data_IF_741343298378
#
_entry.id   IF_741343298378
#
_cell.length_a   1.000
_cell.length_b   1.000
_cell.length_c   1.000
_cell.angle_alpha   90.00
_cell.angle_beta   90.00
_cell.angle_gamma   90.00
#
_symmetry.space_group_name_H-M   'P 1'
#
loop_
_entity.id
_entity.type
_entity.pdbx_description
1 polymer ?
#
# COMPACT_ATOMS: atom_id res chain seq x y z
N UNK A 1 2.50 -32.36 19.61
CA UNK A 1 1.01 -31.92 19.08
C UNK A 1 1.56 -30.46 18.19
N UNK A 2 1.89 -30.75 16.83
CA UNK A 2 2.10 -29.80 16.18
C UNK A 2 0.91 -28.52 15.78
N UNK A 3 0.95 -27.50 17.00
CA UNK A 3 -0.17 -26.44 16.61
C UNK A 3 0.27 -25.79 15.16
N UNK A 4 -0.55 -26.56 14.28
CA UNK A 4 -0.57 -26.12 13.15
C UNK A 4 -1.58 -25.00 13.15
N UNK A 5 -1.36 -23.98 13.22
CA UNK A 5 -2.34 -22.61 13.16
C UNK A 5 -2.62 -22.24 11.86
N UNK A 6 -3.84 -22.90 11.33
CA UNK A 6 -4.90 -21.92 10.55
C UNK A 6 -4.92 -20.57 10.39
N UNK A 7 -3.97 -19.82 10.63
CA UNK A 7 -3.70 -18.29 10.44
C UNK A 7 -3.17 -18.10 9.44
N UNK A 8 -4.39 -17.50 8.53
CA UNK A 8 -4.45 -16.56 7.96
C UNK A 8 -4.06 -15.99 7.09
N UNK A 9 -4.90 -15.45 6.30
CA UNK A 9 -4.64 -14.76 4.91
C UNK A 9 -3.37 -14.33 4.58
N UNK A 10 -2.73 -14.95 3.49
CA UNK A 10 -2.03 -14.23 2.44
C UNK A 10 -1.54 -12.71 2.31
N UNK A 11 -0.29 -12.31 3.03
CA UNK A 11 0.33 -10.89 2.68
C UNK A 11 -0.25 -10.66 1.30
N UNK A 12 -0.87 -9.36 1.41
CA UNK A 12 -1.77 -8.86 0.29
C UNK A 12 -0.87 -7.86 -0.07
N UNK A 13 -0.25 -7.52 -0.99
CA UNK A 13 0.38 -6.48 -1.44
C UNK A 13 -0.47 -5.53 -2.94
N UNK A 14 -0.84 -4.54 -2.11
CA UNK A 14 -1.29 -3.67 -3.37
C UNK A 14 -0.43 -2.88 -3.92
N UNK A 15 0.00 -3.16 -4.99
CA UNK A 15 0.70 -2.20 -5.69
C UNK A 15 -0.14 -1.33 -6.75
N UNK A 16 0.28 0.37 -6.20
CA UNK A 16 -0.58 1.21 -6.98
C UNK A 16 0.22 2.03 -8.19
N UNK A 17 0.23 1.35 -9.31
CA UNK A 17 0.86 2.14 -10.19
C UNK A 17 0.33 3.60 -10.71
N UNK A 18 1.06 4.87 -10.80
CA UNK A 18 0.57 6.13 -10.82
C UNK A 18 1.17 6.47 -12.60
N UNK A 19 0.35 6.23 -13.49
CA UNK A 19 0.31 6.85 -14.94
C UNK A 19 1.81 5.87 -15.72
N UNK A 20 1.50 5.24 -16.52
CA UNK A 20 2.52 4.91 -18.05
C UNK A 20 3.88 5.39 -18.03
N UNK A 21 4.59 5.01 -17.07
CA UNK A 21 6.00 4.94 -17.30
C UNK A 21 6.56 3.96 -16.56
N UNK A 22 6.59 2.63 -16.53
CA UNK A 22 7.32 1.56 -15.94
C UNK A 22 8.63 1.50 -16.29
N UNK A 23 9.15 2.34 -17.31
CA UNK A 23 10.42 1.90 -18.03
C UNK A 23 11.20 3.37 -17.29
N UNK A 24 11.28 3.55 -16.49
CA UNK A 24 12.40 3.87 -15.58
C UNK A 24 12.20 3.77 -14.07
N UNK A 25 13.40 3.57 -13.70
CA UNK A 25 13.79 3.21 -12.12
C UNK A 25 12.96 1.46 -11.50
N UNK A 26 13.25 0.69 -12.38
CA UNK A 26 13.89 -0.18 -11.35
C UNK A 26 15.38 0.18 -11.06
N UNK A 27 15.68 1.19 -10.50
CA UNK A 27 16.89 1.66 -10.19
C UNK A 27 16.79 1.08 -8.81
N UNK A 28 17.35 0.09 -8.11
CA UNK A 28 18.23 -0.51 -6.90
C UNK A 28 18.41 0.84 -6.34
N UNK A 29 17.93 1.10 -5.37
CA UNK A 29 18.71 2.24 -4.12
C UNK A 29 19.84 1.48 -3.73
N UNK A 30 21.47 1.95 -3.96
CA UNK A 30 22.23 0.85 -3.82
C UNK A 30 22.13 1.79 -1.79
N UNK A 31 21.51 0.74 -0.83
CA UNK A 31 21.38 0.77 0.13
C UNK A 31 20.02 0.83 0.73
N UNK A 32 19.13 -0.65 0.32
CA UNK A 32 18.45 -0.86 0.92
C UNK A 32 18.21 -0.90 2.57
N UNK A 33 18.32 -0.07 2.88
CA UNK A 33 18.27 -0.21 4.54
C UNK A 33 16.23 0.27 4.61
N UNK A 34 16.26 -1.45 5.24
CA UNK A 34 14.80 -0.87 5.24
C UNK A 34 14.20 0.18 5.94
N UNK A 35 13.59 0.82 5.33
CA UNK A 35 13.29 2.69 5.86
C UNK A 35 12.13 1.86 7.36
N UNK A 36 12.76 2.49 8.67
CA UNK A 36 12.11 2.50 9.58
C UNK A 36 10.30 3.15 9.58
N UNK A 37 9.35 3.12 10.27
CA UNK A 37 8.24 3.42 10.10
C UNK A 37 8.23 5.06 10.03
N UNK A 38 8.01 5.34 8.93
CA UNK A 38 7.59 7.32 9.46
C UNK A 38 6.42 7.07 9.88
N UNK A 39 6.72 7.47 11.51
CA UNK A 39 5.62 7.71 12.46
C UNK A 39 5.26 9.29 11.77
N UNK A 40 3.89 9.39 11.22
CA UNK A 40 3.52 10.83 10.93
C UNK A 40 2.17 10.72 12.32
N UNK A 41 2.48 11.54 13.00
CA UNK A 41 1.67 11.65 14.26
C UNK A 41 0.57 12.79 13.52
N UNK A 42 -0.83 12.15 14.01
CA UNK A 42 -2.18 13.02 13.21
C UNK A 42 -2.82 13.56 14.94
N UNK A 43 -3.13 14.49 15.21
CA UNK A 43 -4.16 15.29 15.89
C UNK A 43 -5.35 14.17 16.35
N UNK A 44 -5.51 13.71 17.66
CA UNK A 44 -7.36 12.60 17.70
C UNK A 44 -8.05 13.52 17.25
N UNK A 45 -8.64 14.35 16.95
CA UNK A 45 -9.68 15.36 17.08
C UNK A 45 -10.69 15.59 15.36
N UNK A 46 -10.42 14.65 14.64
CA UNK A 46 -11.24 15.12 13.58
C UNK A 46 -10.90 13.91 12.21
N UNK A 47 -11.27 12.87 12.99
CA UNK A 47 -11.46 11.20 12.30
C UNK A 47 -12.34 10.64 11.64
N UNK A 48 -13.94 11.54 11.82
CA UNK A 48 -14.83 10.43 11.90
C UNK A 48 -15.62 10.79 10.52
N UNK A 49 -15.22 11.73 9.74
CA UNK A 49 -15.84 11.79 8.26
C UNK A 49 -14.93 11.68 7.19
N UNK A 50 -13.40 11.60 7.91
CA UNK A 50 -12.16 11.67 6.66
C UNK A 50 -11.77 9.94 6.29
N UNK A 51 -12.46 9.01 7.19
CA UNK A 51 -12.20 8.01 6.95
C UNK A 51 -12.95 7.27 5.90
N UNK A 52 -13.35 7.58 4.76
CA UNK A 52 -14.66 6.71 3.49
C UNK A 52 -14.08 6.41 2.80
N UNK A 53 -14.06 5.96 1.47
CA UNK A 53 -13.58 6.08 0.21
C UNK A 53 -14.57 5.99 -0.66
N UNK A 54 -14.96 7.16 -1.00
CA UNK A 54 -16.23 7.37 -1.90
C UNK A 54 -15.73 7.08 -3.49
N UNK A 55 -17.42 6.32 -3.78
CA UNK A 55 -17.45 6.03 -5.10
C UNK A 55 -17.08 7.06 -6.32
N UNK A 56 -15.57 7.71 -6.43
CA UNK A 56 -15.38 8.34 -7.17
C UNK A 56 -14.01 8.79 -7.68
N UNK A 57 -13.37 8.68 -8.74
CA UNK A 57 -11.80 8.77 -8.97
C UNK A 57 -10.90 9.49 -8.44
N UNK A 58 -9.81 9.00 -7.60
CA UNK A 58 -8.67 9.30 -6.71
C UNK A 58 -7.80 10.18 -8.03
N UNK A 59 -7.56 11.13 -7.62
CA UNK A 59 -5.94 11.56 -7.76
C UNK A 59 -5.48 10.96 -6.76
N UNK A 60 -3.75 11.34 -7.70
CA UNK A 60 -3.04 10.79 -6.71
C UNK A 60 -2.56 11.33 -5.48
N UNK A 61 -2.76 12.35 -4.88
CA UNK A 61 -2.58 13.30 -3.89
C UNK A 61 -3.88 12.66 -2.61
N UNK A 62 -5.28 12.07 -3.12
CA UNK A 62 -6.39 11.83 -2.48
C UNK A 62 -5.59 10.16 -2.25
N UNK A 63 -4.99 9.61 -3.41
CA UNK A 63 -5.02 8.78 -3.24
C UNK A 63 -3.65 8.19 -1.68
N UNK A 64 -2.45 8.94 -2.23
CA UNK A 64 -1.10 9.18 -1.03
C UNK A 64 -2.02 9.01 0.09
N UNK A 65 -2.75 10.52 0.39
CA UNK A 65 -3.32 10.53 1.53
C UNK A 65 -4.21 9.53 2.15
N UNK A 66 -5.21 8.75 1.51
CA UNK A 66 -6.21 8.00 1.58
C UNK A 66 -4.99 6.87 2.57
N UNK A 67 -3.96 6.34 1.60
CA UNK A 67 -2.69 4.94 1.95
C UNK A 67 -2.14 5.68 3.29
N UNK A 68 -1.97 6.95 3.60
CA UNK A 68 -1.13 7.18 4.59
C UNK A 68 -2.23 7.11 5.92
N UNK A 69 -3.21 7.42 5.74
CA UNK A 69 -4.02 7.92 6.84
C UNK A 69 -4.64 6.38 7.16
N UNK A 70 -4.98 4.95 6.13
CA UNK A 70 -4.95 3.74 6.35
C UNK A 70 -3.53 3.20 7.64
N UNK A 71 -2.45 3.26 6.52
CA UNK A 71 -1.17 3.04 7.12
C UNK A 71 -1.18 3.34 8.96
N UNK A 72 -1.79 4.90 9.10
CA UNK A 72 -1.62 5.28 10.24
C UNK A 72 -2.91 4.23 11.69
N UNK A 73 -3.78 4.42 10.97
CA UNK A 73 -5.21 4.39 11.80
C UNK A 73 -5.03 2.14 12.19
N UNK A 74 -4.00 1.69 11.05
CA UNK A 74 -3.88 -0.01 11.24
C UNK A 74 -2.52 -0.02 11.16
N UNK A 75 -1.34 0.48 11.83
CA UNK A 75 -0.23 0.27 12.07
C UNK A 75 0.15 -1.11 12.10
N UNK A 76 -0.93 -2.17 13.25
CA UNK A 76 -0.48 -3.14 13.44
C UNK A 76 -0.37 -4.61 12.13
N UNK A 77 -1.39 -4.32 11.47
CA UNK A 77 -1.96 -5.12 10.00
C UNK A 77 -1.39 -4.70 9.03
N UNK A 78 -1.32 -3.34 8.75
CA UNK A 78 -0.51 -2.36 7.50
C UNK A 78 0.57 -2.09 7.72
N UNK A 79 1.54 -1.74 6.25
CA UNK A 79 2.64 -1.45 5.86
C UNK A 79 2.56 -0.63 4.97
N UNK A 80 2.68 0.40 4.81
CA UNK A 80 2.83 1.47 3.37
C UNK A 80 4.19 1.96 3.23
N UNK A 81 4.77 1.61 2.16
CA UNK A 81 6.06 1.86 1.38
C UNK A 81 6.03 2.49 0.47
N UNK A 82 7.23 3.41 -0.16
CA UNK A 82 7.33 3.00 -1.48
C UNK A 82 8.60 1.95 -2.29
N UNK A 83 8.21 1.93 -3.56
CA UNK A 83 9.23 0.85 -4.45
C UNK A 83 10.03 1.88 -5.45
N UNK A 84 9.71 2.97 -5.55
CA UNK A 84 10.45 3.73 -6.60
C UNK A 84 9.93 5.08 -6.77
N UNK A 85 9.74 5.64 -7.20
CA UNK A 85 9.20 7.07 -8.12
C UNK A 85 9.21 6.69 -9.59
N UNK A 86 7.84 7.63 -10.53
CA UNK A 86 7.61 7.80 -11.81
C UNK A 86 8.41 8.78 -12.60
N UNK A 87 8.45 8.82 -13.58
CA UNK A 87 9.47 10.27 -14.30
C UNK A 87 8.42 11.41 -13.76
N UNK A 88 7.58 11.77 -13.26
CA UNK A 88 7.15 12.52 -13.01
C UNK A 88 7.30 13.03 -11.04
N UNK A 89 8.44 12.01 -10.28
CA UNK A 89 8.67 12.57 -9.32
C UNK A 89 7.23 11.74 -8.21
N UNK A 90 6.41 10.74 -8.77
CA UNK A 90 5.30 10.24 -7.94
C UNK A 90 5.80 9.27 -7.10
N UNK A 91 5.38 8.49 -5.89
CA UNK A 91 5.92 7.62 -5.16
C UNK A 91 4.92 6.25 -5.61
N UNK A 92 5.88 5.52 -6.31
CA UNK A 92 5.31 3.63 -6.07
C UNK A 92 4.88 3.26 -5.26
N UNK A 93 3.63 3.43 -4.77
CA UNK A 93 2.53 2.99 -3.53
C UNK A 93 2.84 1.54 -3.61
N UNK A 94 3.00 0.81 -2.26
CA UNK A 94 3.11 -0.30 -1.74
C UNK A 94 2.12 -0.67 -0.78
N UNK A 95 1.01 -0.77 -0.30
CA UNK A 95 0.33 -1.36 0.75
C UNK A 95 0.36 -2.96 0.95
N UNK A 96 1.19 -3.10 2.31
CA UNK A 96 0.93 -4.49 2.66
C UNK A 96 -0.25 -4.73 4.12
N UNK A 97 -1.17 -5.96 3.99
CA UNK A 97 -2.26 -6.13 4.29
C UNK A 97 -1.49 -7.56 4.77
N UNK A 98 -1.47 -7.66 6.59
CA UNK A 98 -0.92 -9.04 6.90
C UNK A 98 -1.24 -8.83 8.60
N UNK A 99 -1.61 -10.30 9.34
CA UNK A 99 -1.40 -9.75 10.66
C UNK A 99 -0.10 -9.76 10.96
N UNK A 100 1.22 -9.78 10.29
CA UNK A 100 2.48 -9.37 10.48
C UNK A 100 2.76 -8.63 9.25
N UNK A 101 2.86 -7.50 9.34
CA UNK A 101 2.99 -6.67 8.01
C UNK A 101 4.01 -6.21 7.94
N UNK A 102 5.26 -6.78 8.49
CA UNK A 102 6.83 -6.18 8.67
C UNK A 102 7.68 -7.84 8.08
N UNK A 103 7.11 -8.64 8.27
CA UNK A 103 7.68 -10.28 8.61
C UNK A 103 7.38 -10.67 7.68
N UNK A 104 8.08 -11.87 6.39
CA UNK A 104 8.03 -12.98 6.19
C UNK A 104 7.66 -13.88 6.75
N UNK A 105 6.90 -14.79 6.89
CA UNK A 105 6.66 -15.96 7.63
C UNK A 105 6.67 -17.40 6.71
N UNK A 106 7.64 -17.99 6.79
CA UNK A 106 7.56 -19.49 5.78
C UNK A 106 6.46 -20.32 6.47
N UNK A 107 5.88 -20.75 5.07
CA UNK A 107 4.49 -21.12 4.89
C UNK A 107 3.33 -20.74 4.87
N UNK A 108 2.99 -18.91 5.03
CA UNK A 108 2.38 -17.72 4.24
C UNK A 108 2.13 -17.86 2.99
N UNK A 109 1.45 -18.15 2.29
CA UNK A 109 1.43 -17.35 0.73
C UNK A 109 1.72 -15.87 1.06
N UNK A 110 2.30 -15.27 -0.34
CA UNK A 110 1.76 -14.09 -0.65
C UNK A 110 0.85 -13.80 -1.92
N UNK A 111 0.12 -13.12 -2.03
CA UNK A 111 -0.78 -12.19 -3.18
C UNK A 111 -0.35 -10.72 -3.24
N UNK A 112 -0.37 -10.78 -4.88
CA UNK A 112 -0.40 -9.46 -5.05
C UNK A 112 -0.86 -9.20 -6.20
N UNK A 113 -1.69 -7.87 -6.00
CA UNK A 113 -2.16 -6.98 -7.29
C UNK A 113 -1.74 -6.48 -7.35
N UNK A 114 -1.40 -5.70 -8.38
CA UNK A 114 -1.44 -4.60 -9.59
C UNK A 114 -2.37 -4.04 -9.92
N UNK A 115 -2.38 -2.58 -10.08
CA UNK A 115 -3.22 -1.85 -10.80
C UNK A 115 -3.14 -0.53 -11.66
N UNK A 116 -3.43 -0.35 -12.47
CA UNK A 116 -3.32 1.16 -12.90
C UNK A 116 -1.53 1.26 -13.39
N UNK A 117 -1.38 -0.16 -14.33
CA UNK A 117 -0.07 0.34 -15.10
C UNK A 117 -0.10 0.81 -16.24
N UNK A 118 -1.39 1.03 -16.78
CA UNK A 118 -1.61 1.95 -18.31
C UNK A 118 -2.24 3.43 -17.00
N UNK A 119 -2.00 4.49 -17.90
CA UNK A 119 -2.64 5.76 -16.71
C UNK A 119 -4.42 5.50 -17.58
N UNK A 120 -4.81 5.18 -18.41
CA UNK A 120 -5.90 5.59 -18.72
C UNK A 120 -6.80 4.05 -17.73
N UNK A 121 -6.32 2.71 -17.55
CA UNK A 121 -6.51 2.26 -16.83
C UNK A 121 -7.37 2.05 -15.32
N UNK A 122 -8.16 3.89 -14.78
CA UNK A 122 -8.34 3.87 -13.60
C UNK A 122 -8.95 3.07 -12.70
N UNK A 123 -10.04 2.21 -13.28
CA UNK A 123 -10.77 1.04 -12.56
C UNK A 123 -10.27 0.36 -11.46
N UNK A 124 -9.13 -0.38 -12.18
CA UNK A 124 -8.00 -0.96 -11.63
C UNK A 124 -7.80 -0.17 -10.17
N UNK A 125 -7.47 0.74 -9.96
CA UNK A 125 -7.09 1.61 -9.18
C UNK A 125 -7.82 2.06 -8.13
N UNK A 126 -9.45 2.27 -8.46
CA UNK A 126 -10.22 2.57 -7.63
C UNK A 126 -11.37 0.78 -6.87
N UNK A 127 -11.01 -0.07 -7.51
CA UNK A 127 -11.18 -1.08 -6.73
C UNK A 127 -10.18 -1.51 -5.82
N UNK A 128 -8.88 -1.15 -5.96
CA UNK A 128 -7.59 -1.51 -5.30
C UNK A 128 -7.83 -0.82 -3.39
N UNK A 129 -8.43 0.87 -3.72
CA UNK A 129 -8.26 1.61 -2.74
C UNK A 129 -9.83 1.10 -2.13
N UNK A 130 -10.89 0.09 -2.43
CA UNK A 130 -12.15 0.01 -1.88
C UNK A 130 -11.44 -1.32 -1.21
N UNK A 131 -10.59 -2.29 -1.81
CA UNK A 131 -10.08 -3.30 -1.54
C UNK A 131 -9.62 -3.43 0.06
N UNK A 132 -8.79 -1.94 0.07
CA UNK A 132 -7.95 -1.45 1.37
C UNK A 132 -9.03 -0.92 2.35
N UNK A 133 -9.76 -0.47 2.13
CA UNK A 133 -11.13 0.18 2.71
C UNK A 133 -11.84 -0.72 4.02
#
# INVERSE_FOLDING_TARGET
>A
ATSMSFAGITILFIVMAVECCIVAAIVPRPGLNRQSPKHYTMHHAQLDESYTVDFKYHNYEQMTEFLKTTSLLFQNFTYLYSIGQSVEERELWVMVVSSSPYDHIVGKPDVKYVANIHGDEAVGRELMLHLIH
#
